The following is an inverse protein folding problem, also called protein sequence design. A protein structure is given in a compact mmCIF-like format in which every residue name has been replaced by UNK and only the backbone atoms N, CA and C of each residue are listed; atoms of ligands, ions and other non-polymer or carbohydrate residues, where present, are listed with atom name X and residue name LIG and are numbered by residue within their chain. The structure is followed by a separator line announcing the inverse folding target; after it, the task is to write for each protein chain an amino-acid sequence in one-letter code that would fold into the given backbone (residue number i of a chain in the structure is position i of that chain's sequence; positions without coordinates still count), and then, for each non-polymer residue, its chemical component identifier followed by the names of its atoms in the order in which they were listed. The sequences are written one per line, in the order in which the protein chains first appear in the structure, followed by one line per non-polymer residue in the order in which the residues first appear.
data_IF_838422493331
#
_entry.id   IF_838422493331
#
_cell.length_a   1.000
_cell.length_b   1.000
_cell.length_c   1.000
_cell.angle_alpha   90.00
_cell.angle_beta   90.00
_cell.angle_gamma   90.00
#
_symmetry.space_group_name_H-M   'P 1'
#
loop_
_entity.id
_entity.type
_entity.pdbx_description
1 polymer ?
#
# COMPACT_ATOMS: atom_id res chain seq x y z
N UNK A 1 -4.88 2.49 18.92
CA UNK A 1 -5.55 3.07 17.43
C UNK A 1 -5.38 4.38 16.89
N UNK A 2 -5.84 4.35 15.43
CA UNK A 2 -5.78 5.50 14.83
C UNK A 2 -7.49 5.97 15.05
N UNK A 3 -7.89 7.08 15.85
CA UNK A 3 -9.23 7.43 15.98
C UNK A 3 -9.72 8.69 15.22
N UNK A 4 -11.28 8.54 14.67
CA UNK A 4 -11.62 9.88 13.96
C UNK A 4 -11.60 11.20 15.52
N UNK A 5 -11.97 12.29 14.50
CA UNK A 5 -12.23 13.78 15.18
C UNK A 5 -12.88 13.15 16.58
N UNK A 6 -13.71 11.97 16.26
CA UNK A 6 -15.62 11.69 17.42
C UNK A 6 -14.64 10.70 18.74
N UNK A 7 -13.67 10.47 18.30
CA UNK A 7 -12.44 9.43 18.75
C UNK A 7 -12.78 7.86 19.39
N UNK A 8 -13.37 7.74 17.64
CA UNK A 8 -14.26 6.26 17.74
C UNK A 8 -13.05 5.50 16.91
N UNK A 9 -12.82 4.56 16.76
CA UNK A 9 -11.67 3.47 16.24
C UNK A 9 -11.71 3.75 14.40
N UNK A 10 -10.94 3.94 13.60
CA UNK A 10 -11.19 4.38 12.19
C UNK A 10 -11.53 2.77 11.42
N UNK A 11 -11.05 1.62 12.42
CA UNK A 11 -10.69 0.31 11.68
C UNK A 11 -11.23 -0.68 12.58
N UNK A 12 -12.77 0.13 13.63
CA UNK A 12 -13.69 -0.76 14.40
C UNK A 12 -14.58 -1.71 13.21
N UNK A 13 -15.10 -1.01 12.51
CA UNK A 13 -16.31 -1.82 11.18
C UNK A 13 -14.95 -3.03 10.40
N UNK A 14 -13.85 -2.47 10.15
CA UNK A 14 -13.10 -3.59 9.03
C UNK A 14 -12.67 -4.58 9.94
N UNK A 15 -12.32 -4.46 11.60
CA UNK A 15 -12.39 -5.47 11.96
C UNK A 15 -13.15 -6.95 12.32
N UNK A 16 -14.66 -6.12 12.47
CA UNK A 16 -15.91 -7.06 12.31
C UNK A 16 -15.63 -7.84 11.03
N UNK A 17 -15.33 -7.05 9.99
CA UNK A 17 -15.62 -7.71 8.49
C UNK A 17 -14.58 -9.15 8.28
N UNK A 18 -13.36 -8.43 9.08
CA UNK A 18 -12.26 -9.54 9.31
C UNK A 18 -12.53 -10.82 10.35
N UNK A 19 -13.19 -10.18 10.84
CA UNK A 19 -13.88 -11.31 12.44
C UNK A 19 -14.71 -12.37 11.84
N UNK A 20 -15.47 -11.55 10.66
CA UNK A 20 -16.43 -11.77 9.92
C UNK A 20 -15.78 -13.42 8.83
N UNK A 21 -14.92 -13.38 8.16
CA UNK A 21 -14.11 -13.94 7.17
C UNK A 21 -13.79 -15.26 8.19
N UNK A 22 -12.70 -15.16 9.42
CA UNK A 22 -12.36 -16.11 10.22
C UNK A 22 -13.05 -16.74 10.98
N UNK A 23 -14.71 -15.88 11.37
CA UNK A 23 -15.54 -16.92 12.48
C UNK A 23 -16.27 -17.75 11.96
N UNK A 24 -16.58 -17.60 10.27
CA UNK A 24 -17.61 -18.98 9.57
C UNK A 24 -17.11 -20.43 9.93
N UNK A 25 -16.11 -20.41 9.93
CA UNK A 25 -15.21 -21.67 10.21
C UNK A 25 -14.34 -21.75 11.41
N UNK A 26 -14.65 -22.61 12.56
CA UNK A 26 -14.15 -22.58 13.71
C UNK A 26 -13.28 -21.70 14.27
N UNK A 27 -13.30 -20.84 15.86
CA UNK A 27 -13.08 -19.58 16.59
C UNK A 27 -11.55 -19.91 16.58
N UNK A 28 -11.30 -19.09 15.02
CA UNK A 28 -9.76 -19.01 15.05
C UNK A 28 -10.02 -17.24 16.26
N UNK A 29 -10.13 -17.28 17.26
CA UNK A 29 -9.48 -15.92 17.73
C UNK A 29 -7.77 -15.80 17.70
N UNK A 30 -7.52 -15.58 16.37
CA UNK A 30 -6.07 -14.94 16.49
C UNK A 30 -5.78 -13.70 17.45
N UNK A 31 -4.90 -14.74 18.26
CA UNK A 31 -4.21 -13.31 19.60
C UNK A 31 -3.49 -12.43 18.19
N UNK A 32 -3.60 -10.97 19.01
CA UNK A 32 -3.06 -9.85 18.20
C UNK A 32 -1.61 -10.39 17.90
N UNK A 33 -0.96 -11.23 18.96
CA UNK A 33 0.39 -11.64 18.43
C UNK A 33 0.57 -12.06 17.99
N UNK A 34 -0.41 -13.72 17.43
CA UNK A 34 -0.24 -14.32 16.23
C UNK A 34 -0.02 -13.08 14.83
N UNK A 35 -1.56 -12.48 14.44
CA UNK A 35 -1.46 -11.38 13.73
C UNK A 35 -0.64 -10.25 13.70
N UNK A 36 0.29 -9.99 14.29
CA UNK A 36 1.42 -9.44 14.53
C UNK A 36 2.70 -9.98 13.86
N UNK A 37 2.70 -11.30 13.88
CA UNK A 37 3.73 -11.97 13.89
C UNK A 37 3.58 -12.74 12.26
N UNK A 38 2.15 -12.45 12.04
CA UNK A 38 2.02 -13.16 10.46
C UNK A 38 2.15 -11.99 9.78
N UNK A 39 1.80 -10.63 9.85
CA UNK A 39 2.31 -9.08 9.34
C UNK A 39 3.61 -8.60 9.21
N UNK A 40 4.53 -9.10 10.12
CA UNK A 40 6.02 -9.01 10.49
C UNK A 40 6.77 -9.81 9.00
N UNK A 41 5.86 -11.52 9.30
CA UNK A 41 6.50 -12.38 8.40
C UNK A 41 6.35 -12.28 7.01
N UNK A 42 4.41 -12.03 6.66
CA UNK A 42 4.32 -11.64 5.02
C UNK A 42 4.76 -10.86 4.97
N UNK A 43 4.39 -8.88 5.33
CA UNK A 43 4.59 -8.23 4.98
C UNK A 43 6.42 -7.64 4.47
N UNK A 44 6.82 -7.95 5.79
CA UNK A 44 7.91 -6.88 6.50
C UNK A 44 9.29 -8.19 5.97
N UNK A 45 8.95 -9.20 5.64
CA UNK A 45 9.58 -10.89 5.39
C UNK A 45 10.10 -11.38 6.82
N UNK A 46 10.24 -10.03 8.35
CA UNK A 46 10.88 -10.90 9.20
C UNK A 46 10.34 -9.80 10.66
N UNK A 47 10.92 -10.04 11.65
CA UNK A 47 11.24 -8.72 12.64
C UNK A 47 12.46 -8.83 12.66
N UNK A 48 12.95 -7.16 12.76
CA UNK A 48 14.45 -6.85 13.01
C UNK A 48 13.88 -4.88 13.13
N UNK A 49 15.75 -4.66 12.74
CA UNK A 49 15.42 -3.11 12.20
C UNK A 49 15.55 -2.69 11.08
N UNK A 50 14.52 -1.67 10.93
CA UNK A 50 13.75 -0.95 9.55
C UNK A 50 15.63 -0.49 9.44
N UNK A 51 15.40 -0.56 7.85
CA UNK A 51 17.12 -0.08 7.52
C UNK A 51 16.55 0.13 5.82
N UNK A 52 17.24 1.37 5.55
CA UNK A 52 17.28 2.06 4.18
C UNK A 52 18.24 1.86 3.74
N UNK A 53 18.22 1.67 2.29
CA UNK A 53 19.31 1.42 1.04
C UNK A 53 18.95 2.65 0.27
N UNK A 54 19.75 3.34 -0.55
CA UNK A 54 20.16 3.76 -1.46
C UNK A 54 20.36 2.92 -2.89
N UNK A 55 19.29 2.75 -3.65
CA UNK A 55 19.73 1.99 -5.22
C UNK A 55 20.33 2.61 -5.77
N UNK A 56 21.65 2.33 -6.16
CA UNK A 56 22.46 2.90 -6.83
C UNK A 56 22.34 2.90 -8.56
N UNK A 57 21.91 2.13 -9.13
CA UNK A 57 21.85 1.29 -10.10
C UNK A 57 20.13 1.68 -10.37
N UNK A 58 19.52 2.56 -9.74
CA UNK A 58 18.00 3.05 -10.09
C UNK A 58 17.96 4.41 -9.52
N UNK A 59 18.16 5.42 -10.46
CA UNK A 59 17.40 6.88 -9.61
C UNK A 59 16.46 6.77 -9.24
N UNK A 60 16.25 7.86 -7.32
CA UNK A 60 15.52 8.47 -7.23
C UNK A 60 14.60 6.98 -5.95
N UNK A 61 15.53 5.80 -6.22
CA UNK A 61 14.86 4.62 -5.43
C UNK A 61 15.46 4.78 -3.66
N UNK A 62 14.65 4.06 -2.71
CA UNK A 62 15.52 4.10 -1.42
C UNK A 62 14.70 2.68 -1.04
N UNK A 63 15.09 1.39 -1.06
CA UNK A 63 14.82 0.09 -0.28
C UNK A 63 14.81 0.31 1.21
N UNK A 64 13.26 -0.66 1.86
CA UNK A 64 13.49 -0.70 2.53
C UNK A 64 13.50 -2.30 3.20
N UNK A 65 14.34 -2.47 3.99
CA UNK A 65 14.84 -3.80 4.84
C UNK A 65 14.57 -4.08 6.22
N UNK A 66 13.72 -4.88 6.64
CA UNK A 66 13.95 -5.32 7.64
C UNK A 66 15.04 -6.74 8.27
N UNK A 67 15.93 -6.11 9.14
CA UNK A 67 17.42 -7.11 9.41
C UNK A 67 18.14 -7.27 8.12
N UNK A 68 18.02 -8.43 7.82
CA UNK A 68 18.75 -9.04 7.28
C UNK A 68 17.88 -9.40 5.92
N UNK A 69 16.60 -9.33 6.09
CA UNK A 69 15.91 -9.96 5.14
C UNK A 69 15.68 -9.11 3.62
N UNK A 70 14.97 -9.80 2.57
CA UNK A 70 14.84 -8.99 1.44
C UNK A 70 14.40 -7.72 1.66
N UNK A 71 14.36 -6.78 0.45
CA UNK A 71 13.65 -5.67 0.53
C UNK A 71 11.72 -5.77 0.39
N UNK A 72 11.21 -5.44 1.53
CA UNK A 72 9.82 -5.23 1.62
C UNK A 72 9.23 -4.43 0.61
N UNK A 73 10.05 -3.28 0.77
CA UNK A 73 9.48 -2.14 0.36
C UNK A 73 10.30 -1.02 -0.66
N UNK A 74 9.60 0.31 -1.30
CA UNK A 74 10.57 0.54 -1.79
C UNK A 74 10.12 2.60 -1.52
N UNK A 75 11.01 3.07 -1.66
CA UNK A 75 10.17 4.38 -1.91
C UNK A 75 10.86 5.25 -3.12
N UNK A 76 10.13 5.74 -3.94
CA UNK A 76 10.54 6.75 -5.31
C UNK A 76 9.93 7.67 -4.62
N UNK A 77 10.96 8.93 -4.64
CA UNK A 77 10.99 10.01 -4.51
C UNK A 77 11.96 11.36 -5.76
N UNK A 78 12.63 10.34 -6.53
CA UNK A 78 13.33 11.85 -7.39
C UNK A 78 14.54 12.13 -6.53
N UNK A 79 14.46 12.76 -5.70
CA UNK A 79 15.78 13.69 -5.04
C UNK A 79 15.86 12.81 -3.65
N UNK A 80 16.96 11.75 -3.73
CA UNK A 80 17.13 10.88 -2.45
C UNK A 80 17.92 12.11 -1.57
N UNK A 81 18.79 13.05 -2.07
CA UNK A 81 19.29 14.12 -1.22
C UNK A 81 18.90 14.60 -0.09
N UNK A 82 17.72 15.19 -0.95
CA UNK A 82 17.01 15.91 -0.19
C UNK A 82 16.46 15.10 0.25
N UNK A 83 15.65 14.03 0.82
CA UNK A 83 15.08 13.19 1.53
C UNK A 83 15.98 12.85 2.67
N UNK A 84 17.52 12.71 2.19
CA UNK A 84 17.97 12.39 3.18
C UNK A 84 18.22 13.48 4.43
N UNK A 85 18.59 14.58 4.28
CA UNK A 85 18.32 16.10 4.41
C UNK A 85 17.09 16.00 5.87
N UNK A 86 16.21 16.16 5.06
CA UNK A 86 14.53 15.95 5.83
C UNK A 86 14.92 15.00 7.09
N UNK A 87 15.47 13.18 6.66
CA UNK A 87 15.34 12.43 7.99
C UNK A 87 16.13 12.65 8.73
N UNK A 88 17.15 13.50 8.68
CA UNK A 88 18.40 13.79 9.47
C UNK A 88 18.00 14.90 10.41
N UNK A 89 17.24 15.80 10.18
CA UNK A 89 16.66 17.06 10.46
C UNK A 89 14.98 16.72 11.21
N UNK A 90 14.73 15.90 11.21
CA UNK A 90 13.29 15.66 11.62
C UNK A 90 12.98 14.43 12.76
N UNK A 91 13.79 13.68 12.15
CA UNK A 91 13.89 11.98 12.87
C UNK A 91 14.27 12.14 14.35
N UNK A 92 13.75 11.81 15.22
CA UNK A 92 13.45 11.27 16.66
C UNK A 92 14.90 10.44 17.24
N UNK A 93 15.04 9.53 16.02
CA UNK A 93 15.68 8.52 15.70
C UNK A 93 16.68 8.68 14.51
N UNK A 94 17.75 8.93 14.69
CA UNK A 94 18.84 8.53 13.85
C UNK A 94 18.55 7.50 12.75
N UNK A 95 17.84 8.06 11.52
CA UNK A 95 17.95 7.30 10.20
C UNK A 95 19.33 7.38 9.51
N UNK A 96 20.19 6.01 9.55
CA UNK A 96 21.04 6.31 8.25
C UNK A 96 20.46 5.69 7.26
N UNK A 97 20.98 6.00 6.15
CA UNK A 97 20.21 5.66 4.61
C UNK A 97 21.71 4.88 3.83
N UNK A 98 21.70 3.35 4.48
CA UNK A 98 23.11 2.76 3.22
C UNK A 98 23.08 3.04 2.17
N UNK A 99 24.08 2.47 1.35
CA UNK A 99 24.29 2.60 -0.33
C UNK A 99 24.42 0.79 -0.93
N UNK A 100 23.10 0.79 -1.56
CA UNK A 100 23.53 -0.77 -2.57
C UNK A 100 23.72 -1.02 -3.71
N UNK A 101 24.81 -0.71 -4.29
CA UNK A 101 25.67 -0.74 -5.67
C UNK A 101 25.26 -1.80 -6.35
N UNK A 102 24.53 -2.91 -5.72
CA UNK A 102 24.31 -4.19 -6.53
C UNK A 102 23.00 -4.39 -7.03
N UNK A 103 22.07 -3.88 -6.29
CA UNK A 103 20.67 -4.02 -6.80
C UNK A 103 20.30 -3.22 -8.06
N UNK A 104 19.18 -4.21 -8.71
CA UNK A 104 18.40 -3.65 -9.65
C UNK A 104 17.53 -2.51 -9.17
N UNK A 105 16.99 -1.44 -10.09
CA UNK A 105 15.10 -1.01 -9.58
C UNK A 105 14.72 -2.39 -8.55
N UNK A 106 14.18 -2.02 -7.82
CA UNK A 106 13.18 -2.52 -6.93
C UNK A 106 11.50 -2.28 -7.51
N UNK A 107 11.74 -0.99 -7.61
CA UNK A 107 10.32 -0.98 -8.65
C UNK A 107 9.88 -1.55 -9.81
N UNK A 108 11.09 -1.72 -10.25
CA UNK A 108 10.85 -2.71 -11.25
C UNK A 108 10.68 -4.03 -11.49
N UNK A 109 10.83 -4.85 -10.19
CA UNK A 109 10.85 -5.91 -9.86
C UNK A 109 9.27 -6.39 -8.92
N UNK A 110 8.67 -5.34 -9.08
CA UNK A 110 7.20 -6.02 -8.49
C UNK A 110 6.59 -6.58 -9.74
N UNK A 111 7.18 -6.27 -10.82
CA UNK A 111 6.07 -7.08 -11.76
C UNK A 111 6.60 -8.36 -11.92
N UNK A 112 7.68 -8.95 -11.01
CA UNK A 112 8.17 -10.72 -10.67
C UNK A 112 7.29 -11.08 -9.87
N UNK A 113 6.88 -12.50 -10.20
CA UNK A 113 5.78 -13.27 -9.34
C UNK A 113 6.21 -13.28 -7.70
N UNK A 114 7.39 -13.55 -7.86
CA UNK A 114 8.12 -13.65 -6.80
C UNK A 114 8.90 -12.75 -6.01
N UNK A 115 8.65 -11.58 -6.45
CA UNK A 115 8.71 -10.30 -5.70
C UNK A 115 8.51 -10.15 -4.26
N UNK A 116 9.33 -9.80 -3.35
CA UNK A 116 8.63 -9.23 -2.14
C UNK A 116 8.44 -8.11 -1.72
N UNK A 117 8.80 -7.43 -2.76
CA UNK A 117 8.34 -5.86 -2.54
C UNK A 117 6.94 -5.89 -2.27
N UNK A 118 6.16 -5.34 -0.92
CA UNK A 118 4.95 -5.48 -0.77
C UNK A 118 3.77 -3.76 -0.55
N UNK A 119 5.56 -3.05 -0.10
CA UNK A 119 5.01 -1.79 -0.09
C UNK A 119 5.78 -0.97 -0.78
N UNK A 120 5.17 0.27 -1.35
CA UNK A 120 5.47 1.10 -2.98
C UNK A 120 5.03 2.71 -1.78
N UNK A 121 6.25 3.39 -1.81
CA UNK A 121 5.88 4.79 -1.51
C UNK A 121 6.41 5.34 -2.58
N UNK A 122 5.64 6.83 -2.94
CA UNK A 122 6.25 7.98 -3.98
C UNK A 122 5.30 8.91 -4.36
N UNK A 123 5.64 9.38 -5.21
CA UNK A 123 4.79 10.41 -6.08
C UNK A 123 3.77 10.18 -7.44
N UNK A 124 5.14 10.64 -8.52
CA UNK A 124 4.76 10.98 -9.94
C UNK A 124 5.13 9.23 -10.22
N UNK A 125 6.12 8.62 -10.12
CA UNK A 125 6.17 7.41 -10.75
C UNK A 125 4.64 6.02 -10.84
N UNK A 126 3.86 6.79 -9.57
CA UNK A 126 2.83 5.97 -9.66
C UNK A 126 1.37 6.34 -10.45
N UNK A 127 1.92 7.39 -11.53
CA UNK A 127 1.75 8.04 -12.78
C UNK A 127 1.91 7.11 -13.84
N UNK A 128 2.93 6.94 -13.69
CA UNK A 128 3.56 6.74 -14.93
C UNK A 128 3.85 5.38 -15.07
N UNK A 129 3.41 4.44 -16.14
CA UNK A 129 4.27 3.00 -16.75
C UNK A 129 4.73 2.36 -15.58
N UNK A 130 3.85 1.85 -14.51
CA UNK A 130 3.75 0.83 -13.95
C UNK A 130 2.58 -0.17 -13.89
N UNK A 131 3.02 -1.22 -14.27
CA UNK A 131 1.62 -2.30 -14.18
C UNK A 131 1.72 -3.42 -13.25
N UNK A 132 1.20 -3.63 -12.23
CA UNK A 132 1.14 -4.96 -11.23
C UNK A 132 0.02 -5.22 -11.03
N UNK A 133 -0.36 -6.44 -10.74
CA UNK A 133 -1.74 -7.50 -10.66
C UNK A 133 -1.95 -7.43 -8.88
N UNK A 134 -0.92 -6.54 -8.38
CA UNK A 134 -0.52 -6.91 -6.71
C UNK A 134 -1.17 -5.93 -5.41
N UNK A 135 -1.73 -4.75 -6.16
CA UNK A 135 -2.62 -3.77 -5.25
C UNK A 135 -3.92 -3.97 -4.85
N UNK A 136 -4.00 -4.15 -3.18
CA UNK A 136 -5.16 -4.34 -2.50
C UNK A 136 -5.24 -3.23 -2.10
N UNK A 137 -4.17 -1.93 -1.41
CA UNK A 137 -4.70 -1.03 -0.95
C UNK A 137 -3.81 0.44 -1.66
N UNK A 138 -4.34 1.68 -1.36
CA UNK A 138 -3.70 2.36 -1.88
C UNK A 138 -3.81 3.37 -0.79
N UNK A 139 -2.88 4.11 -0.14
CA UNK A 139 -3.19 5.18 0.28
C UNK A 139 -3.03 6.96 -0.06
N UNK A 140 -3.59 7.63 -0.17
CA UNK A 140 -3.57 9.16 -0.87
C UNK A 140 -3.25 10.11 0.07
N UNK A 141 -2.09 10.98 -0.02
CA UNK A 141 -1.34 11.77 0.95
C UNK A 141 -1.52 12.91 0.35
N UNK A 142 -2.15 14.14 0.70
CA UNK A 142 -2.29 15.78 0.35
C UNK A 142 -2.43 15.70 -1.10
N UNK A 143 -3.79 15.06 -1.28
CA UNK A 143 -3.83 14.90 -2.88
C UNK A 143 -5.26 16.24 -3.02
N UNK A 144 -4.41 17.51 -4.01
CA UNK A 144 -5.02 18.09 -4.66
C UNK A 144 -6.23 18.12 -5.53
N UNK A 145 -7.35 19.37 -5.52
CA UNK A 145 -8.19 19.28 -6.60
C UNK A 145 -7.52 19.52 -7.61
N UNK A 146 -6.14 19.55 -8.12
CA UNK A 146 -5.81 19.95 -9.52
C UNK A 146 -5.32 18.97 -9.97
N UNK A 147 -5.59 17.38 -9.16
CA UNK A 147 -4.55 16.14 -9.64
C UNK A 147 -5.67 14.99 -9.85
N UNK A 148 -6.85 16.05 -10.36
CA UNK A 148 -7.90 14.92 -10.50
C UNK A 148 -7.46 13.63 -11.53
N UNK A 149 -7.12 14.15 -12.79
CA UNK A 149 -7.28 12.88 -13.42
C UNK A 149 -5.95 11.84 -13.22
N UNK A 150 -5.08 12.85 -12.99
CA UNK A 150 -3.86 11.52 -12.27
C UNK A 150 -4.12 10.04 -11.46
N UNK A 151 -4.90 10.68 -10.61
CA UNK A 151 -5.86 9.80 -9.50
C UNK A 151 -6.79 9.06 -10.51
N UNK A 152 -7.50 9.33 -10.94
CA UNK A 152 -8.52 8.35 -11.69
C UNK A 152 -7.34 7.53 -12.70
N UNK A 153 -6.00 7.68 -12.95
CA UNK A 153 -5.20 7.01 -13.72
C UNK A 153 -4.62 6.02 -12.59
N UNK A 154 -4.14 6.62 -11.77
CA UNK A 154 -3.98 5.55 -10.36
C UNK A 154 -4.52 4.54 -9.96
N UNK A 155 -6.37 5.11 -10.03
CA UNK A 155 -7.13 4.39 -9.43
C UNK A 155 -7.09 2.70 -11.09
N UNK A 156 -7.57 3.27 -11.80
CA UNK A 156 -7.63 2.75 -13.22
C UNK A 156 -6.45 1.30 -13.23
N UNK A 157 -4.96 1.51 -12.58
CA UNK A 157 -4.06 0.57 -12.63
C UNK A 157 -4.48 -0.51 -10.88
N UNK A 158 -5.20 0.26 -9.74
CA UNK A 158 -5.28 -0.79 -8.74
C UNK A 158 -6.58 -1.66 -8.96
N UNK A 159 -7.41 -1.26 -10.15
CA UNK A 159 -8.45 -1.96 -10.12
C UNK A 159 -8.13 -2.90 -11.04
N UNK A 160 -6.97 -2.94 -11.49
CA UNK A 160 -6.75 -4.15 -12.59
C UNK A 160 -6.07 -5.52 -11.80
N UNK A 161 -7.29 -5.90 -10.97
CA UNK A 161 -7.31 -7.36 -10.13
C UNK A 161 -7.45 -8.68 -10.97
N UNK A 162 -6.75 -9.29 -11.18
CA UNK A 162 -6.77 -10.59 -11.83
C UNK A 162 -7.47 -11.21 -10.95
N UNK A 163 -9.09 -11.45 -11.78
CA UNK A 163 -10.00 -12.44 -11.64
C UNK A 163 -9.50 -14.03 -11.55
N UNK A 164 -10.18 -14.82 -10.66
CA UNK A 164 -10.18 -16.13 -11.07
C UNK A 164 -10.15 -16.18 -13.11
N UNK A 165 -8.96 -17.50 -13.13
CA UNK A 165 -8.99 -17.40 -14.75
C UNK A 165 -9.01 -16.30 -15.59
N UNK A 166 -8.28 -15.12 -14.91
CA UNK A 166 -7.83 -13.87 -15.80
C UNK A 166 -9.25 -13.68 -15.96
N UNK A 167 -10.45 -13.62 -15.89
CA UNK A 167 -11.72 -12.97 -16.12
C UNK A 167 -11.67 -11.51 -15.98
N UNK A 168 -10.61 -10.89 -15.04
CA UNK A 168 -11.16 -9.35 -14.61
C UNK A 168 -12.21 -9.17 -13.83
N UNK A 169 -12.80 -9.92 -13.82
CA UNK A 169 -14.88 -9.37 -13.38
C UNK A 169 -14.53 -10.06 -11.88
N UNK A 170 -15.53 -9.66 -10.74
CA UNK A 170 -15.23 -9.94 -9.29
C UNK A 170 -15.87 -11.48 -9.70
N UNK A 171 -15.56 -11.89 -8.67
CA UNK A 171 -15.97 -13.30 -8.49
C UNK A 171 -17.50 -13.56 -8.09
N UNK A 172 -18.33 -14.67 -8.01
CA UNK A 172 -19.41 -14.82 -7.06
C UNK A 172 -19.39 -15.32 -5.76
N UNK A 173 -18.27 -15.60 -5.22
CA UNK A 173 -17.70 -16.13 -4.15
C UNK A 173 -17.54 -14.84 -3.05
N UNK A 174 -18.88 -14.85 -2.11
CA UNK A 174 -18.96 -13.45 -1.30
C UNK A 174 -17.30 -13.35 -0.24
N UNK A 175 -16.79 -14.77 0.66
CA UNK A 175 -15.62 -14.97 0.86
C UNK A 175 -14.49 -14.32 0.50
N UNK A 176 -14.17 -14.61 -1.26
CA UNK A 176 -13.11 -13.84 -1.77
C UNK A 176 -12.90 -12.72 -2.35
N UNK A 177 -14.74 -11.96 -1.50
CA UNK A 177 -14.92 -10.59 -1.95
C UNK A 177 -13.56 -8.89 -1.66
N UNK A 178 -13.10 -9.56 -0.38
CA UNK A 178 -12.11 -8.58 0.26
C UNK A 178 -10.91 -8.33 -0.46
N UNK A 179 -10.41 -9.84 -1.24
CA UNK A 179 -9.21 -10.10 -2.16
C UNK A 179 -9.51 -9.76 -3.51
N UNK A 180 -10.45 -9.27 -3.75
CA UNK A 180 -11.01 -8.40 -5.04
C UNK A 180 -11.57 -7.39 -5.00
N UNK A 181 -11.29 -6.41 -4.11
CA UNK A 181 -11.50 -5.28 -3.43
C UNK A 181 -10.43 -4.24 -3.36
N UNK A 182 -10.01 -3.20 -4.13
CA UNK A 182 -8.93 -2.14 -3.48
C UNK A 182 -9.54 -1.07 -2.58
N UNK A 183 -8.58 -1.05 -1.81
CA UNK A 183 -9.16 -0.33 -0.39
C UNK A 183 -8.94 0.68 -0.58
N UNK A 184 -8.83 2.21 -0.86
CA UNK A 184 -8.21 3.43 -0.78
C UNK A 184 -8.88 3.79 0.54
N UNK A 185 -7.42 4.82 1.01
CA UNK A 185 -7.40 5.63 1.79
C UNK A 185 -6.78 7.17 1.88
N UNK A 186 -7.59 8.17 2.07
CA UNK A 186 -7.32 9.48 1.98
C UNK A 186 -7.34 10.10 3.53
N UNK A 187 -5.72 10.48 3.24
CA UNK A 187 -5.85 11.59 4.01
C UNK A 187 -5.55 13.14 3.76
N UNK A 188 -5.82 13.99 4.35
CA UNK A 188 -6.19 15.11 3.56
C UNK A 188 -6.12 15.12 1.97
N UNK A 189 -7.31 14.24 1.53
CA UNK A 189 -7.52 14.01 -0.02
C UNK A 189 -8.52 15.05 -0.73
N UNK A 190 -9.04 15.89 -0.08
CA UNK A 190 -10.55 16.63 -0.46
C UNK A 190 -10.88 16.35 -1.89
N UNK A 191 -9.58 15.67 -3.20
CA UNK A 191 -10.31 15.53 -4.15
C UNK A 191 -11.04 14.18 -3.87
N UNK A 192 -11.21 13.16 -3.09
CA UNK A 192 -12.04 12.50 -2.84
C UNK A 192 -12.91 12.63 -3.25
N UNK A 193 -13.81 13.21 -1.89
CA UNK A 193 -14.94 13.23 -2.40
C UNK A 193 -15.76 13.56 -3.32
N UNK A 194 -14.81 14.35 -3.99
CA UNK A 194 -15.53 14.99 -5.61
C UNK A 194 -15.29 13.82 -6.47
N UNK A 195 -14.24 13.04 -6.54
CA UNK A 195 -14.43 11.76 -7.09
C UNK A 195 -15.68 10.87 -6.87
N UNK A 196 -15.77 10.39 -6.04
CA UNK A 196 -16.75 9.78 -5.35
C UNK A 196 -18.01 10.12 -5.79
N UNK A 197 -18.55 11.49 -5.70
CA UNK A 197 -19.63 12.24 -6.40
C UNK A 197 -19.93 12.12 -7.83
N UNK A 198 -18.55 12.30 -8.37
CA UNK A 198 -18.40 11.94 -9.91
C UNK A 198 -19.07 10.39 -9.94
N UNK A 199 -18.41 9.59 -9.35
CA UNK A 199 -18.74 8.02 -9.68
C UNK A 199 -19.96 7.69 -9.24
N UNK A 200 -20.68 8.12 -8.28
CA UNK A 200 -21.91 7.95 -7.75
C UNK A 200 -22.98 8.57 -9.15
N UNK A 201 -22.85 9.57 -9.53
CA UNK A 201 -23.21 10.09 -11.03
C UNK A 201 -23.61 9.05 -12.15
N UNK A 202 -22.10 8.28 -12.09
CA UNK A 202 -22.18 7.69 -13.20
C UNK A 202 -22.68 6.22 -12.78
N UNK A 203 -23.72 5.67 -11.92
CA UNK A 203 -24.38 4.48 -11.35
C UNK A 203 -23.44 3.98 -11.03
N UNK A 204 -21.81 3.80 -10.70
CA UNK A 204 -21.29 3.07 -10.06
C UNK A 204 -21.21 2.59 -9.03
N UNK A 205 -22.07 1.49 -8.39
CA UNK A 205 -21.95 0.68 -7.46
C UNK A 205 -20.97 1.09 -6.14
N UNK A 206 -21.06 1.78 -5.42
CA UNK A 206 -20.01 1.89 -4.09
C UNK A 206 -20.42 1.41 -2.90
N UNK A 207 -19.60 0.84 -2.22
CA UNK A 207 -19.99 0.42 -1.11
C UNK A 207 -19.49 1.15 -0.24
N UNK A 208 -19.74 2.19 0.99
CA UNK A 208 -19.42 3.05 1.90
C UNK A 208 -19.16 2.49 3.45
N UNK A 209 -18.32 2.44 4.13
CA UNK A 209 -17.75 1.82 5.05
C UNK A 209 -17.79 2.81 6.27
#
# INVERSE_FOLDING_TARGET
GLKDDKGMDLFANKFKALNNIYTDNEKVILSIDLLMDDIFKKIFGGKGALSFYEIKNAEGEIGLKVGENPYFGVINIGDVSQFKKRLENKSEYPVEIKIDAISDSLFDSIKKIDSSINVLIGSKKFIEGWDTWRVSSMGLLNVGKGEGPQIIQLFGRGIRIKGKDMTLKRGLRKDLAQLETLNIYGIQANYLNTFLDTLMKEEVILETY
#
